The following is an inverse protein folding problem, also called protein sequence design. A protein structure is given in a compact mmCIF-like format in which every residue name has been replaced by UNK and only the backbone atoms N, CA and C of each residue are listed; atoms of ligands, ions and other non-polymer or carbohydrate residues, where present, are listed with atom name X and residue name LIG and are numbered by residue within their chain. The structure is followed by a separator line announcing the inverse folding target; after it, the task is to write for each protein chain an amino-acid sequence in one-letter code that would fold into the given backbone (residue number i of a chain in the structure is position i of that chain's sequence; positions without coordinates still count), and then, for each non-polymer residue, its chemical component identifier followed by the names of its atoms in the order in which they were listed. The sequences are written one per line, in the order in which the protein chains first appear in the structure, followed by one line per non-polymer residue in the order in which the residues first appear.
data_IF_094600534198
#
_entry.id   IF_094600534198
#
_cell.length_a   1.000
_cell.length_b   1.000
_cell.length_c   1.000
_cell.angle_alpha   90.00
_cell.angle_beta   90.00
_cell.angle_gamma   90.00
#
_symmetry.space_group_name_H-M   'P 1'
#
loop_
_entity.id
_entity.type
_entity.pdbx_description
1 polymer ?
#
# COMPACT_ATOMS: atom_id res chain seq x y z
N UNK A 1 -19.60 8.83 4.91
CA UNK A 1 -18.83 8.55 3.34
C UNK A 1 -18.04 9.96 3.02
N UNK A 2 -16.68 9.83 3.30
CA UNK A 2 -16.10 10.75 3.97
C UNK A 2 -15.63 11.41 2.53
N UNK A 3 -15.27 10.88 1.43
CA UNK A 3 -14.65 11.18 0.16
C UNK A 3 -15.77 12.15 -1.11
N UNK A 4 -16.82 11.50 -0.98
CA UNK A 4 -18.28 11.83 -1.58
C UNK A 4 -18.39 13.19 -1.02
N UNK A 5 -18.74 13.20 0.20
CA UNK A 5 -19.03 14.51 0.78
C UNK A 5 -18.19 15.80 0.92
N UNK A 6 -17.27 15.63 0.60
CA UNK A 6 -15.95 16.64 0.30
C UNK A 6 -16.40 17.26 -0.84
N UNK A 7 -16.28 16.00 -1.55
CA UNK A 7 -16.60 16.33 -3.74
C UNK A 7 -17.96 16.89 -3.89
N UNK A 8 -18.97 16.49 -3.38
CA UNK A 8 -20.23 17.36 -3.32
C UNK A 8 -20.34 18.66 -2.71
N UNK A 9 -19.73 18.90 -1.19
CA UNK A 9 -19.69 20.04 -1.11
C UNK A 9 -19.11 21.17 -2.21
N UNK A 10 -17.78 20.82 -2.79
CA UNK A 10 -16.63 21.69 -3.23
C UNK A 10 -17.40 21.62 -4.71
N UNK A 11 -18.40 20.70 -5.36
CA UNK A 11 -19.29 20.95 -6.45
C UNK A 11 -20.37 21.98 -6.47
N UNK A 12 -21.23 21.70 -5.25
CA UNK A 12 -22.20 23.08 -4.51
C UNK A 12 -22.14 24.03 -5.06
N UNK A 13 -20.73 24.60 -4.31
CA UNK A 13 -20.17 25.81 -4.46
C UNK A 13 -19.40 26.64 -5.77
N UNK A 14 -19.72 25.62 -7.11
CA UNK A 14 -19.34 25.67 -8.17
C UNK A 14 -17.96 25.22 -8.27
N UNK A 15 -17.14 24.67 -7.32
CA UNK A 15 -15.54 24.73 -7.13
C UNK A 15 -15.37 23.39 -8.06
N UNK A 16 -14.35 22.55 -8.22
CA UNK A 16 -13.39 21.52 -9.37
C UNK A 16 -12.60 20.75 -8.19
N UNK A 17 -12.22 20.08 -8.27
CA UNK A 17 -11.34 18.89 -7.47
C UNK A 17 -9.92 18.90 -8.44
N UNK A 18 -9.01 19.16 -8.04
CA UNK A 18 -8.00 19.41 -9.23
C UNK A 18 -7.44 18.17 -8.87
N UNK A 19 -7.29 17.90 -7.75
CA UNK A 19 -6.27 16.88 -7.08
C UNK A 19 -7.34 15.66 -6.05
N UNK A 20 -6.80 14.67 -5.83
CA UNK A 20 -7.51 13.57 -4.72
C UNK A 20 -6.42 12.65 -4.39
N UNK A 21 -6.35 13.46 -3.48
CA UNK A 21 -5.34 11.83 -2.43
C UNK A 21 -5.76 11.24 -1.33
N UNK A 22 -5.76 10.19 -1.33
CA UNK A 22 -6.55 9.83 -0.02
C UNK A 22 -5.49 7.89 0.37
N UNK A 23 -5.12 8.38 1.31
CA UNK A 23 -4.17 7.10 2.32
C UNK A 23 -4.83 6.43 3.65
N UNK A 24 -4.67 5.36 3.93
CA UNK A 24 -5.40 4.68 4.86
C UNK A 24 -4.50 3.38 5.15
N UNK A 25 -4.45 3.20 6.29
CA UNK A 25 -4.14 2.10 7.09
C UNK A 25 -3.94 1.81 8.47
N UNK A 26 -4.69 0.17 8.27
CA UNK A 26 -4.57 -0.30 9.80
C UNK A 26 -3.17 -0.68 10.34
N UNK A 27 -2.51 0.12 11.31
CA UNK A 27 -1.34 0.15 11.72
C UNK A 27 -1.15 0.19 13.12
N UNK A 28 -0.64 -0.67 14.03
CA UNK A 28 -0.33 -0.92 15.81
C UNK A 28 -0.33 0.70 15.84
N UNK A 29 -1.02 1.27 17.07
CA UNK A 29 -0.41 2.57 17.83
C UNK A 29 1.06 2.29 17.81
N UNK A 30 1.86 3.44 17.66
CA UNK A 30 3.05 3.81 17.96
C UNK A 30 3.41 3.00 18.85
N UNK A 31 3.00 2.94 20.41
CA UNK A 31 3.74 1.95 21.24
C UNK A 31 3.68 1.05 21.00
N UNK A 32 3.24 -0.29 20.31
CA UNK A 32 2.55 -1.11 20.17
C UNK A 32 3.80 -1.32 19.19
N UNK A 33 4.51 -1.01 18.13
CA UNK A 33 5.22 -0.70 16.76
C UNK A 33 6.56 -1.57 16.89
N UNK A 34 6.83 -1.70 18.13
CA UNK A 34 8.02 -2.56 18.37
C UNK A 34 8.75 -3.70 18.31
N UNK A 35 8.36 -4.10 16.67
CA UNK A 35 8.99 -5.28 16.47
C UNK A 35 9.25 -5.19 14.94
N UNK A 36 10.10 -5.78 13.70
CA UNK A 36 10.99 -6.00 13.13
C UNK A 36 10.15 -5.44 11.64
N UNK A 37 8.64 -5.60 11.78
CA UNK A 37 7.76 -5.21 10.29
C UNK A 37 7.66 -4.06 10.89
N UNK A 38 7.33 -3.39 12.08
CA UNK A 38 6.70 -2.38 12.77
C UNK A 38 4.96 -2.68 12.05
N UNK A 39 4.84 -3.97 12.66
CA UNK A 39 3.32 -3.92 11.77
C UNK A 39 2.83 -5.13 12.43
N UNK A 40 1.46 -5.58 13.20
CA UNK A 40 0.79 -6.20 13.45
C UNK A 40 -0.74 -7.01 12.94
N UNK A 41 -0.88 -7.84 11.97
CA UNK A 41 -1.52 -8.29 11.45
C UNK A 41 -2.45 -8.79 12.55
N UNK A 42 -3.62 -7.91 11.31
CA UNK A 42 -5.15 -8.09 12.13
C UNK A 42 -5.75 -8.65 11.00
N UNK A 43 -5.09 -9.28 9.97
CA UNK A 43 -6.06 -10.05 8.98
C UNK A 43 -5.01 -11.33 8.03
N UNK A 44 -5.17 -11.62 7.22
CA UNK A 44 -4.77 -12.30 6.43
C UNK A 44 -3.12 -11.89 6.22
N UNK A 45 -1.86 -12.03 6.70
CA UNK A 45 -0.78 -12.19 6.70
C UNK A 45 0.18 -12.19 5.12
N UNK A 46 -0.47 -13.55 4.57
CA UNK A 46 -0.37 -13.77 2.89
C UNK A 46 -0.63 -12.47 1.91
N UNK A 47 -1.78 -12.18 2.67
CA UNK A 47 -2.70 -10.97 1.55
C UNK A 47 -2.01 -9.83 1.58
N UNK A 48 -1.95 -9.55 2.98
CA UNK A 48 -1.11 -8.32 3.51
C UNK A 48 0.20 -8.02 2.42
N UNK A 49 1.01 -9.06 2.49
CA UNK A 49 2.79 -8.96 1.82
C UNK A 49 2.22 -8.82 0.73
N UNK A 50 1.81 -10.18 -0.10
CA UNK A 50 1.45 -10.12 -1.18
C UNK A 50 0.81 -9.04 -2.33
N UNK A 51 -0.14 -8.56 -1.36
CA UNK A 51 -0.47 -6.63 -2.06
C UNK A 51 0.35 -5.90 -2.68
N UNK A 52 2.05 -5.73 -1.85
CA UNK A 52 2.92 -5.09 -2.14
C UNK A 52 3.32 -6.10 -3.26
N UNK A 53 3.24 -6.97 -4.21
CA UNK A 53 3.83 -7.37 -4.71
C UNK A 53 3.23 -7.10 -6.35
N UNK A 54 1.60 -6.51 -6.23
CA UNK A 54 0.77 -6.73 -7.13
C UNK A 54 1.08 -5.36 -7.99
N UNK A 55 0.98 -4.84 -9.19
CA UNK A 55 1.07 -3.83 -9.71
C UNK A 55 0.30 -2.75 -9.23
N UNK A 56 0.74 -1.31 -9.47
CA UNK A 56 -0.40 -0.38 -9.17
C UNK A 56 -0.21 0.91 -10.19
N UNK A 57 -1.55 1.45 -10.63
CA UNK A 57 -1.51 2.33 -11.43
C UNK A 57 -2.13 4.09 -10.59
N UNK A 58 -1.98 4.48 -11.33
CA UNK A 58 -2.54 6.40 -10.47
C UNK A 58 -1.94 7.39 -11.74
N UNK A 59 -2.35 8.47 -11.45
CA UNK A 59 -2.10 10.06 -12.02
C UNK A 59 -2.01 11.10 -11.05
N UNK A 60 -0.39 11.35 -11.60
CA UNK A 60 -0.28 12.80 -10.80
C UNK A 60 0.05 13.91 -11.79
N UNK A 61 -0.46 15.28 -11.38
CA UNK A 61 0.21 15.93 -12.19
C UNK A 61 -0.40 15.79 -13.74
N UNK A 62 -1.52 15.02 -14.17
CA UNK A 62 -1.89 15.17 -15.45
C UNK A 62 -1.14 13.65 -15.81
N UNK A 63 0.18 12.99 -15.51
CA UNK A 63 0.83 11.78 -15.95
C UNK A 63 -0.13 10.72 -15.09
N UNK A 64 -0.03 9.81 -16.44
CA UNK A 64 -0.24 8.21 -15.07
C UNK A 64 1.18 7.59 -15.71
N UNK A 65 1.10 7.35 -14.34
CA UNK A 65 2.47 6.34 -13.83
C UNK A 65 1.76 4.73 -13.07
N UNK A 66 2.35 4.27 -14.00
CA UNK A 66 2.18 2.73 -13.80
C UNK A 66 3.97 2.00 -13.17
N UNK A 67 3.14 1.03 -12.08
CA UNK A 67 4.27 0.50 -11.18
C UNK A 67 4.09 -0.92 -11.61
N UNK A 68 5.19 -1.71 -11.88
CA UNK A 68 5.34 -3.08 -12.16
C UNK A 68 5.01 -3.57 -11.38
N UNK A 69 4.52 -4.86 -11.86
CA UNK A 69 3.87 -6.35 -10.40
C UNK A 69 5.37 -7.05 -10.12
N UNK A 70 5.45 -7.65 -8.79
CA UNK A 70 7.04 -8.08 -8.67
C UNK A 70 7.50 -7.37 -7.47
N UNK A 71 7.29 -5.80 -7.36
CA UNK A 71 7.84 -5.19 -6.03
C UNK A 71 7.60 -3.52 -6.73
N UNK A 72 7.40 -3.20 -7.81
CA UNK A 72 7.52 -1.92 -8.21
C UNK A 72 6.62 -0.92 -6.79
N UNK A 73 5.59 -1.42 -6.44
CA UNK A 73 5.17 -0.55 -5.37
C UNK A 73 5.80 -0.85 -4.19
N UNK A 74 6.77 -1.44 -3.71
CA UNK A 74 7.79 -1.53 -2.79
C UNK A 74 9.10 -0.74 -3.08
N UNK A 75 9.26 -0.49 -4.06
CA UNK A 75 10.13 0.31 -4.64
C UNK A 75 9.90 2.02 -4.56
N UNK A 76 8.62 1.88 -4.74
CA UNK A 76 8.27 3.74 -4.77
C UNK A 76 6.77 3.77 -3.41
N UNK A 77 7.81 4.46 -2.58
CA UNK A 77 7.39 5.14 -1.57
C UNK A 77 6.69 6.50 -1.83
N UNK A 78 5.76 6.83 -0.88
CA UNK A 78 5.41 8.15 -0.59
C UNK A 78 6.07 8.63 0.85
N UNK A 79 6.72 9.50 0.79
CA UNK A 79 6.79 10.50 2.15
C UNK A 79 5.43 11.01 2.60
N UNK A 80 5.03 10.79 4.11
CA UNK A 80 3.86 11.58 4.64
C UNK A 80 4.30 12.08 5.44
N UNK A 81 4.73 13.65 5.49
CA UNK A 81 4.96 14.34 6.22
C UNK A 81 4.05 15.38 7.11
N UNK A 82 3.04 15.44 6.62
CA UNK A 82 1.42 16.08 7.02
C UNK A 82 1.06 15.79 8.60
N UNK A 83 1.90 14.23 9.17
CA UNK A 83 1.73 14.19 10.68
C UNK A 83 3.15 13.76 11.30
N UNK A 84 3.44 15.02 11.48
CA UNK A 84 5.05 15.07 12.10
C UNK A 84 5.42 13.86 13.64
N UNK A 85 4.10 13.69 14.11
CA UNK A 85 3.96 12.72 15.56
C UNK A 85 4.64 11.61 14.73
N UNK A 86 4.33 11.28 13.77
CA UNK A 86 4.23 9.61 13.17
C UNK A 86 5.09 9.48 11.96
N UNK A 87 5.63 8.16 11.93
CA UNK A 87 7.06 8.02 10.93
C UNK A 87 6.26 6.98 10.34
N UNK A 88 5.67 7.52 8.86
CA UNK A 88 4.98 6.72 7.93
C UNK A 88 5.44 7.29 6.83
N UNK A 89 5.05 5.99 6.17
CA UNK A 89 5.18 6.02 4.67
C UNK A 89 3.94 4.99 3.92
N UNK A 90 4.21 5.56 2.93
CA UNK A 90 2.86 5.38 1.71
C UNK A 90 3.27 4.54 0.41
N UNK A 91 2.50 4.00 0.08
CA UNK A 91 2.32 2.80 -1.12
C UNK A 91 0.90 3.02 -1.65
N UNK A 92 1.51 3.12 -3.22
CA UNK A 92 0.09 3.41 -4.31
C UNK A 92 -0.64 2.00 -3.87
N UNK A 93 -2.18 2.07 -4.05
CA UNK A 93 -2.92 0.98 -4.26
C UNK A 93 -3.48 0.65 -5.42
N UNK A 94 -3.05 -0.61 -6.18
CA UNK A 94 -3.92 -1.19 -7.40
C UNK A 94 -4.30 0.35 -8.36
N UNK A 95 -4.81 -0.23 -9.01
CA UNK A 95 -5.38 1.32 -10.20
C UNK A 95 -6.31 2.30 -9.40
N UNK A 96 -6.43 3.13 -9.26
CA UNK A 96 -6.36 4.48 -8.56
C UNK A 96 -7.21 5.13 -9.85
N UNK A 97 -6.88 5.39 -10.82
CA UNK A 97 -7.26 6.03 -12.17
C UNK A 97 -8.87 5.57 -11.99
N UNK A 98 -9.61 4.39 -12.02
CA UNK A 98 -10.69 4.56 -12.08
C UNK A 98 -11.70 5.48 -10.99
N UNK A 99 -10.84 5.76 -10.18
CA UNK A 99 -11.93 6.45 -9.45
C UNK A 99 -11.98 7.67 -9.75
N UNK A 100 -11.52 8.71 -10.40
CA UNK A 100 -11.68 9.35 -11.37
C UNK A 100 -13.15 9.72 -11.61
N UNK A 101 -13.79 8.83 -12.45
CA UNK A 101 -14.76 8.47 -12.89
C UNK A 101 -15.89 8.35 -12.05
N UNK A 102 -15.50 7.24 -10.62
CA UNK A 102 -16.33 6.98 -9.77
C UNK A 102 -16.74 8.16 -8.87
N UNK A 103 -15.64 9.14 -8.89
CA UNK A 103 -16.24 9.97 -8.27
C UNK A 103 -16.97 11.54 -8.42
N UNK A 104 -16.70 11.38 -9.91
CA UNK A 104 -17.42 12.04 -10.94
C UNK A 104 -16.50 13.46 -11.31
N UNK A 105 -14.79 13.51 -11.09
CA UNK A 105 -13.93 14.53 -10.95
C UNK A 105 -12.91 14.41 -12.22
N UNK A 106 -12.82 13.30 -13.22
CA UNK A 106 -12.43 13.07 -14.28
C UNK A 106 -11.85 14.21 -15.77
N UNK A 107 -13.10 15.02 -15.19
CA UNK A 107 -13.01 16.19 -16.13
C UNK A 107 -11.93 17.76 -15.81
N UNK A 108 -11.43 17.54 -14.28
CA UNK A 108 -10.64 18.62 -13.62
C UNK A 108 -9.44 17.88 -12.79
N UNK A 109 -9.62 16.61 -12.58
CA UNK A 109 -8.87 16.27 -11.53
C UNK A 109 -7.68 16.12 -12.64
N UNK A 110 -6.46 16.47 -12.32
CA UNK A 110 -4.84 15.76 -12.46
C UNK A 110 -4.18 14.86 -11.54
N UNK A 111 -4.45 14.55 -10.33
CA UNK A 111 -3.76 14.02 -9.38
C UNK A 111 -5.28 12.72 -9.13
N UNK A 112 -4.68 11.68 -9.29
CA UNK A 112 -6.13 10.55 -8.79
C UNK A 112 -4.86 9.53 -7.91
N UNK A 113 -4.70 9.79 -6.82
CA UNK A 113 -4.20 8.65 -6.11
C UNK A 113 -4.97 8.16 -4.68
N UNK A 114 -4.80 6.35 -4.58
CA UNK A 114 -5.14 5.62 -3.21
C UNK A 114 -3.82 4.77 -2.93
N UNK A 115 -3.69 5.21 -1.86
CA UNK A 115 -3.08 4.56 -0.90
C UNK A 115 -2.81 4.30 0.25
N UNK A 116 -2.08 3.21 0.55
CA UNK A 116 -1.90 2.23 2.11
C UNK A 116 -0.73 2.86 2.87
N UNK A 117 -0.96 3.27 4.26
CA UNK A 117 0.21 3.63 5.14
C UNK A 117 0.30 2.75 5.97
N UNK A 118 1.77 2.65 5.91
CA UNK A 118 2.70 1.66 6.79
C UNK A 118 4.15 3.12 7.72
N UNK A 119 4.30 1.79 8.74
CA UNK A 119 5.50 2.71 9.87
C UNK A 119 6.86 2.10 8.46
N UNK A 120 7.64 3.45 8.54
CA UNK A 120 8.86 3.11 8.07
C UNK A 120 9.75 2.14 8.59
N UNK A 121 10.62 1.63 7.76
CA UNK A 121 11.09 0.49 8.11
C UNK A 121 10.43 -1.22 7.51
N UNK A 122 9.17 -1.19 7.30
CA UNK A 122 8.21 -2.38 6.82
C UNK A 122 8.65 -2.65 5.46
N UNK A 123 8.64 -1.89 4.63
CA UNK A 123 9.28 -2.08 3.08
C UNK A 123 10.38 -2.68 2.92
N UNK A 124 11.76 -1.80 3.85
CA UNK A 124 12.65 -2.84 3.85
C UNK A 124 12.87 -4.48 4.58
N UNK A 125 11.79 -4.37 5.40
CA UNK A 125 11.73 -5.90 5.93
C UNK A 125 11.44 -7.05 4.68
N UNK A 126 10.13 -6.21 4.05
CA UNK A 126 9.40 -7.15 2.77
C UNK A 126 10.12 -7.42 1.83
N UNK A 127 11.40 -5.97 1.29
CA UNK A 127 12.18 -6.44 0.37
C UNK A 127 13.36 -7.17 0.72
N UNK A 128 13.82 -7.32 1.91
CA UNK A 128 14.41 -8.76 3.04
C UNK A 128 14.21 -9.66 2.49
N UNK A 129 12.71 -10.26 3.01
CA UNK A 129 12.00 -11.46 2.44
C UNK A 129 11.80 -11.38 1.25
N UNK A 130 11.25 -10.97 0.25
CA UNK A 130 11.24 -11.37 -1.37
C UNK A 130 12.74 -11.32 -1.73
N UNK A 131 13.75 -10.83 -1.60
CA UNK A 131 15.52 -10.65 -2.01
C UNK A 131 16.01 -12.69 -1.49
N UNK A 132 15.37 -12.88 -0.44
CA UNK A 132 15.48 -14.27 -0.01
C UNK A 132 14.39 -15.54 -0.19
N UNK A 133 13.41 -15.33 -1.39
CA UNK A 133 12.76 -15.90 -1.56
C UNK A 133 11.43 -16.16 -0.77
N UNK A 134 11.14 -16.09 0.37
CA UNK A 134 10.15 -16.19 1.12
C UNK A 134 8.87 -15.50 0.72
N UNK A 135 8.71 -14.34 0.00
CA UNK A 135 7.57 -13.97 -0.68
C UNK A 135 7.11 -15.04 -2.02
N UNK A 136 7.69 -15.85 -2.63
CA UNK A 136 7.74 -16.45 -3.80
C UNK A 136 5.84 -17.22 -3.44
N UNK A 137 5.49 -17.39 -4.03
CA UNK A 137 4.26 -18.37 -4.15
C UNK A 137 4.38 -19.61 -5.01
N UNK A 138 5.82 -19.92 -5.66
CA UNK A 138 5.86 -21.53 -6.13
C UNK A 138 6.29 -22.46 -4.85
N UNK A 139 5.64 -23.72 -5.39
CA UNK A 139 5.78 -24.52 -4.47
C UNK A 139 7.34 -25.35 -4.63
N UNK A 140 7.82 -24.96 -3.33
CA UNK A 140 9.23 -25.00 -2.78
C UNK A 140 9.01 -26.76 -2.07
N UNK A 141 10.03 -27.68 -2.40
CA UNK A 141 10.32 -28.96 -1.69
C UNK A 141 10.93 -28.81 0.09
N UNK A 142 11.46 -27.76 0.07
CA UNK A 142 11.98 -27.30 1.41
C UNK A 142 11.04 -26.98 2.36
N UNK A 143 9.54 -26.67 1.95
CA UNK A 143 8.48 -26.38 2.64
C UNK A 143 7.49 -27.39 2.93
N UNK A 144 7.85 -28.57 2.07
CA UNK A 144 6.88 -29.84 1.95
C UNK A 144 7.04 -30.12 2.96
N UNK A 145 5.67 -30.72 4.20
CA UNK A 145 5.65 -31.24 5.76
C UNK A 145 6.29 -32.61 5.41
N UNK A 146 6.12 -33.24 4.29
CA UNK A 146 6.41 -34.79 4.06
C UNK A 146 7.92 -35.02 3.45
N UNK A 147 8.45 -34.23 2.40
CA UNK A 147 9.76 -34.48 2.49
C UNK A 147 10.68 -33.19 2.67
N UNK A 148 10.65 -31.97 3.34
CA UNK A 148 11.30 -31.15 4.01
C UNK A 148 11.87 -31.86 5.19
N UNK A 149 13.28 -31.05 4.72
CA UNK A 149 14.14 -30.95 6.33
C UNK A 149 13.29 -31.09 7.84
N UNK A 150 13.42 -31.23 9.18
CA UNK A 150 12.75 -31.15 10.12
C UNK A 150 12.92 -29.81 10.51
N UNK A 151 11.39 -29.23 11.10
CA UNK A 151 11.81 -27.81 10.96
C UNK A 151 12.43 -27.75 12.94
N UNK A 152 13.41 -26.82 12.71
CA UNK A 152 14.29 -27.18 14.16
C UNK A 152 13.64 -25.88 15.27
N UNK A 153 13.00 -25.19 14.64
CA UNK A 153 12.27 -24.60 15.44
C UNK A 153 10.35 -24.59 16.06
N UNK A 154 9.96 -25.98 16.12
CA UNK A 154 8.35 -27.03 16.18
C UNK A 154 9.28 -27.79 17.23
N UNK A 155 9.49 -27.09 18.22
CA UNK A 155 9.17 -27.77 19.67
C UNK A 155 8.54 -26.82 20.62
#
# INVERSE_FOLDING_TARGET
MLAMECIDRVHEHGGKVISFESFCGGIPAPECSDNPLRYKFSWSPKAVLQALLNPAKFMKDGKVIELPAGGGVLDSEFQIDFMPGFNLVGFANRDSTLYADVYGIAGDCKTVLRGTLRYKGFSSAVKAMKKVGLLSAEKSPLFNSAIGPDLTWVR
#
